data_IF_297133795159
#
_entry.id   IF_297133795159
#
_cell.length_a   1.000
_cell.length_b   1.000
_cell.length_c   1.000
_cell.angle_alpha   90.00
_cell.angle_beta   90.00
_cell.angle_gamma   90.00
#
_symmetry.space_group_name_H-M   'P 1'
#
loop_
_entity.id
_entity.type
_entity.pdbx_description
1 polymer ?
#
# COMPACT_ATOMS: atom_id res chain seq x y z
N UNK A 1 -36.12 -26.90 -23.60
CA UNK A 1 -35.02 -27.07 -22.31
C UNK A 1 -34.49 -26.49 -22.19
N UNK A 2 -35.22 -25.40 -20.53
CA UNK A 2 -34.88 -24.20 -20.12
C UNK A 2 -33.72 -23.56 -19.84
N UNK A 3 -33.18 -22.72 -20.83
CA UNK A 3 -32.20 -21.81 -20.44
C UNK A 3 -31.48 -21.57 -19.18
N UNK A 4 -30.63 -22.27 -18.74
CA UNK A 4 -30.28 -21.72 -17.63
C UNK A 4 -28.80 -20.47 -17.35
N UNK A 5 -30.00 -19.97 -17.73
CA UNK A 5 -29.12 -18.20 -17.64
C UNK A 5 -29.29 -18.57 -15.85
N UNK A 6 -28.02 -18.62 -15.47
CA UNK A 6 -27.91 -18.31 -13.95
C UNK A 6 -28.05 -16.56 -13.69
N UNK A 7 -28.50 -16.41 -12.60
CA UNK A 7 -29.33 -15.52 -12.23
C UNK A 7 -28.56 -14.21 -11.76
N UNK A 8 -27.60 -13.86 -12.68
CA UNK A 8 -26.76 -13.09 -12.64
C UNK A 8 -27.50 -11.57 -12.47
N UNK A 9 -28.75 -11.12 -12.18
CA UNK A 9 -29.69 -10.15 -12.13
C UNK A 9 -30.43 -10.05 -11.21
N UNK A 10 -29.11 -10.32 -9.82
CA UNK A 10 -29.53 -10.63 -8.76
C UNK A 10 -28.84 -9.24 -7.75
N UNK A 11 -29.26 -7.91 -7.38
CA UNK A 11 -28.74 -7.16 -6.84
C UNK A 11 -28.42 -7.20 -5.70
N UNK A 12 -28.81 -8.18 -5.15
CA UNK A 12 -28.01 -8.95 -3.80
C UNK A 12 -26.65 -9.30 -4.17
N UNK A 13 -26.24 -9.89 -5.35
CA UNK A 13 -24.93 -10.13 -5.64
C UNK A 13 -23.88 -9.09 -5.51
N UNK A 14 -24.88 -8.14 -6.82
CA UNK A 14 -23.69 -6.98 -6.57
C UNK A 14 -23.62 -6.32 -5.22
N UNK A 15 -24.61 -6.12 -4.13
CA UNK A 15 -24.45 -5.58 -2.98
C UNK A 15 -23.51 -6.31 -2.15
N UNK A 16 -23.05 -7.78 -2.05
CA UNK A 16 -22.13 -8.56 -1.65
C UNK A 16 -21.50 -8.31 -1.51
N UNK A 17 -20.70 -8.23 -3.40
CA UNK A 17 -19.45 -7.95 -4.17
C UNK A 17 -18.89 -6.19 -3.35
N UNK A 18 -19.67 -5.17 -3.33
CA UNK A 18 -19.20 -3.95 -3.06
C UNK A 18 -19.14 -4.24 -1.61
N UNK A 19 -20.27 -4.84 -0.48
CA UNK A 19 -19.50 -4.92 1.14
C UNK A 19 -18.08 -5.49 1.08
N UNK A 20 -17.88 -6.83 0.15
CA UNK A 20 -16.49 -7.60 -0.32
C UNK A 20 -15.19 -6.68 0.13
N UNK A 21 -15.76 -5.63 -1.26
CA UNK A 21 -14.53 -4.95 -1.06
C UNK A 21 -14.47 -3.90 -0.18
N UNK A 22 -15.60 -3.32 0.71
CA UNK A 22 -15.59 -2.65 1.67
C UNK A 22 -14.50 -3.23 2.49
N UNK A 23 -14.62 -4.21 2.94
CA UNK A 23 -13.79 -5.02 4.08
C UNK A 23 -12.89 -5.37 3.70
N UNK A 24 -12.33 -5.72 2.49
CA UNK A 24 -10.76 -5.57 2.17
C UNK A 24 -10.19 -4.33 2.33
N UNK A 25 -10.92 -3.14 1.56
CA UNK A 25 -10.36 -1.97 1.92
C UNK A 25 -10.32 -1.90 3.93
N UNK A 26 -10.96 -1.55 4.41
CA UNK A 26 -10.91 -1.40 5.87
C UNK A 26 -9.76 -2.32 6.28
N UNK A 27 -9.53 -3.96 6.06
CA UNK A 27 -8.61 -4.62 6.29
C UNK A 27 -7.28 -3.89 5.93
N UNK A 28 -6.93 -3.46 4.47
CA UNK A 28 -5.89 -2.76 4.10
C UNK A 28 -5.36 -1.70 5.03
N UNK A 29 -6.43 -0.78 5.30
CA UNK A 29 -6.57 0.08 6.40
C UNK A 29 -6.13 -0.21 7.70
N UNK A 30 -6.30 -1.37 8.15
CA UNK A 30 -5.84 -1.59 9.57
C UNK A 30 -4.61 -2.27 9.33
N UNK A 31 -4.44 -2.73 8.25
CA UNK A 31 -2.85 -3.65 8.02
C UNK A 31 -1.78 -2.43 7.68
N UNK A 32 -2.09 -0.81 7.43
CA UNK A 32 -1.40 0.23 6.85
C UNK A 32 -1.20 0.70 8.37
N UNK A 33 -1.96 0.65 9.10
CA UNK A 33 -2.10 1.44 10.78
C UNK A 33 -0.92 0.46 11.59
N UNK A 34 -0.77 -1.15 11.66
CA UNK A 34 -0.51 -1.91 12.27
C UNK A 34 0.79 -1.81 11.73
N UNK A 35 1.35 -1.06 10.66
CA UNK A 35 2.77 -1.63 10.21
C UNK A 35 2.94 -2.50 9.61
N UNK A 36 2.11 -3.28 8.91
CA UNK A 36 2.13 -4.67 8.58
C UNK A 36 2.47 -4.65 7.07
N UNK A 37 3.66 -3.96 6.19
CA UNK A 37 3.33 -3.83 5.17
C UNK A 37 3.59 -4.71 3.66
N UNK A 38 4.66 -6.03 4.44
CA UNK A 38 4.41 -6.89 3.32
C UNK A 38 3.57 -7.83 3.70
N UNK A 39 2.15 -8.42 4.36
CA UNK A 39 1.03 -8.56 4.12
C UNK A 39 0.07 -7.32 3.45
N UNK A 40 0.53 -6.02 3.24
CA UNK A 40 -0.15 -5.17 3.03
C UNK A 40 -0.40 -5.09 1.38
N UNK A 41 1.41 -5.45 0.78
CA UNK A 41 1.17 -5.56 -0.60
C UNK A 41 0.99 -7.05 -0.80
N UNK A 42 1.14 -8.24 -0.13
CA UNK A 42 0.37 -9.32 -0.62
C UNK A 42 -0.93 -9.49 -1.04
N UNK A 43 -1.59 -8.58 -0.13
CA UNK A 43 -3.00 -8.47 -0.14
C UNK A 43 -4.00 -7.66 -0.69
N UNK A 44 -2.66 -6.25 -1.74
CA UNK A 44 -2.81 -5.11 -2.75
C UNK A 44 -3.51 -6.17 -4.06
N UNK A 45 -2.78 -7.32 -4.12
CA UNK A 45 -3.08 -7.78 -5.69
C UNK A 45 -4.76 -8.58 -5.29
N UNK A 46 -5.40 -9.15 -4.40
CA UNK A 46 -6.37 -9.38 -4.29
C UNK A 46 -7.60 -8.75 -4.32
N UNK A 47 -6.76 -6.99 -3.33
CA UNK A 47 -7.95 -6.43 -3.60
C UNK A 47 -8.19 -5.53 -5.16
N UNK A 48 -6.86 -5.41 -5.90
CA UNK A 48 -7.17 -5.13 -7.23
C UNK A 48 -8.42 -5.85 -7.75
N UNK A 49 -7.64 -7.14 -7.82
CA UNK A 49 -8.67 -8.09 -9.02
C UNK A 49 -10.20 -7.88 -8.16
N UNK A 50 -10.60 -7.37 -7.00
CA UNK A 50 -12.00 -7.68 -6.32
C UNK A 50 -12.56 -6.16 -6.96
N UNK A 51 -11.63 -5.11 -7.07
CA UNK A 51 -11.91 -3.62 -7.63
C UNK A 51 -12.76 -4.17 -9.07
N UNK A 52 -11.48 -4.56 -9.80
CA UNK A 52 -11.85 -4.54 -11.38
C UNK A 52 -13.10 -5.59 -11.64
N UNK A 53 -13.18 -6.63 -10.56
CA UNK A 53 -14.41 -7.11 -10.96
C UNK A 53 -15.36 -6.67 -10.52
N UNK A 54 -15.89 -5.68 -9.24
CA UNK A 54 -16.97 -4.67 -9.24
C UNK A 54 -17.04 -3.77 -9.96
N UNK A 55 -15.71 -3.31 -10.77
CA UNK A 55 -16.20 -2.34 -11.89
C UNK A 55 -16.96 -2.91 -13.41
N UNK A 56 -16.09 -4.26 -13.60
CA UNK A 56 -16.91 -4.76 -14.77
C UNK A 56 -18.39 -4.66 -14.12
N UNK A 57 -19.27 -5.31 -12.83
CA UNK A 57 -20.33 -6.08 -12.87
C UNK A 57 -21.33 -4.31 -13.06
N UNK A 58 -20.29 -3.49 -12.16
CA UNK A 58 -21.37 -2.14 -12.21
C UNK A 58 -21.51 -1.44 -13.10
N UNK A 59 -20.45 -1.95 -14.78
CA UNK A 59 -21.14 -1.20 -15.84
C UNK A 59 -22.01 -2.13 -16.21
N UNK A 60 -22.13 -2.99 -16.07
CA UNK A 60 -23.56 -3.94 -16.87
C UNK A 60 -24.63 -4.08 -15.83
N UNK A 61 -24.59 -3.72 -14.77
CA UNK A 61 -25.74 -3.97 -14.26
C UNK A 61 -26.40 -1.58 -13.92
N UNK A 62 -25.10 -0.84 -14.72
CA UNK A 62 -25.98 0.46 -15.23
C UNK A 62 -26.34 0.63 -16.14
N UNK A 63 -26.33 -0.34 -17.28
CA UNK A 63 -27.10 -0.37 -18.72
C UNK A 63 -27.95 -1.40 -18.24
N UNK A 64 -28.71 -2.00 -17.22
CA UNK A 64 -29.53 -2.44 -16.54
C UNK A 64 -30.54 -1.81 -16.70
N UNK A 65 -30.15 -1.48 -14.74
CA UNK A 65 -30.78 -0.22 -13.85
C UNK A 65 -30.13 0.60 -13.65
N UNK A 66 -30.45 1.71 -13.29
CA UNK A 66 -30.03 2.96 -12.61
C UNK A 66 -29.38 3.31 -10.85
N UNK A 67 -28.48 3.14 -10.58
CA UNK A 67 -27.73 2.93 -9.42
C UNK A 67 -28.13 3.50 -8.62
N UNK A 68 -28.35 3.08 -7.58
CA UNK A 68 -29.05 3.99 -6.22
C UNK A 68 -28.22 4.37 -5.23
N UNK A 69 -28.22 5.47 -4.76
CA UNK A 69 -27.76 6.29 -3.94
C UNK A 69 -26.61 5.00 -2.67
N UNK A 70 -27.51 4.43 -2.14
CA UNK A 70 -26.23 3.18 -1.68
C UNK A 70 -25.33 2.95 -2.28
N UNK A 71 -25.62 2.54 -3.66
CA UNK A 71 -23.95 1.93 -3.84
C UNK A 71 -22.93 2.70 -4.12
N UNK A 72 -23.23 4.42 -4.31
CA UNK A 72 -22.83 5.36 -4.36
C UNK A 72 -22.07 5.99 -2.94
N UNK A 73 -22.83 5.56 -1.82
CA UNK A 73 -22.14 5.96 -0.30
C UNK A 73 -21.44 4.87 0.01
N UNK A 74 -21.78 3.44 -0.91
CA UNK A 74 -19.97 2.75 -0.29
C UNK A 74 -19.38 2.87 -1.20
N UNK A 75 -18.88 3.55 -2.53
CA UNK A 75 -18.30 3.42 -3.28
C UNK A 75 -16.94 4.51 -2.78
N UNK A 76 -17.85 5.72 -2.15
CA UNK A 76 -17.21 7.00 -1.59
C UNK A 76 -16.51 6.14 -0.26
N UNK A 77 -17.11 5.40 0.78
CA UNK A 77 -16.28 5.17 1.81
C UNK A 77 -15.25 3.92 1.30
N UNK A 78 -15.05 3.18 0.23
CA UNK A 78 -14.15 2.48 -0.44
C UNK A 78 -13.09 3.89 -0.64
N UNK A 79 -13.51 4.64 -1.94
CA UNK A 79 -12.64 5.83 -1.75
C UNK A 79 -11.53 6.25 -0.85
N UNK A 80 -12.75 6.80 0.68
CA UNK A 80 -12.04 7.16 1.56
C UNK A 80 -10.47 6.93 2.17
N UNK A 81 -11.30 4.89 2.36
CA UNK A 81 -10.61 3.75 2.55
C UNK A 81 -8.98 3.84 1.61
N UNK A 82 -9.12 3.69 0.82
CA UNK A 82 -8.07 3.75 -0.38
C UNK A 82 -7.26 5.19 -0.07
N UNK A 83 -8.11 6.26 0.18
CA UNK A 83 -7.05 7.87 0.10
C UNK A 83 -6.21 7.72 1.62
N UNK A 84 -6.83 7.15 2.90
CA UNK A 84 -5.71 6.77 3.74
C UNK A 84 -5.24 6.02 3.82
N UNK A 85 -5.31 4.62 2.78
CA UNK A 85 -4.25 3.79 2.64
C UNK A 85 -3.03 4.51 2.09
N UNK A 86 -3.18 4.86 1.00
CA UNK A 86 -1.77 5.69 0.34
C UNK A 86 -0.79 6.46 1.53
N UNK A 87 -1.87 7.61 2.17
CA UNK A 87 -1.48 8.09 3.34
C UNK A 87 -0.78 7.28 3.79
N UNK A 88 -1.07 6.45 4.55
CA UNK A 88 -0.30 6.12 5.51
C UNK A 88 1.55 5.15 5.00
N UNK A 89 0.64 4.66 3.62
CA UNK A 89 2.09 3.96 2.60
C UNK A 89 3.05 5.58 2.09
N UNK A 90 2.58 6.44 1.97
CA UNK A 90 3.38 7.59 1.99
C UNK A 90 4.35 8.32 3.11
N UNK A 91 3.56 7.83 4.29
CA UNK A 91 4.18 8.15 5.20
C UNK A 91 5.33 7.31 5.56
N UNK A 92 5.32 6.06 5.36
CA UNK A 92 5.95 4.64 5.87
C UNK A 92 7.12 5.34 5.02
N UNK A 93 6.90 5.48 3.25
CA UNK A 93 8.07 6.00 2.44
C UNK A 93 9.04 6.46 2.89
N UNK A 94 8.68 8.33 3.26
CA UNK A 94 9.26 9.29 3.73
C UNK A 94 9.99 9.09 4.91
N UNK A 95 9.42 8.15 5.52
CA UNK A 95 10.13 7.22 7.58
C UNK A 95 11.27 6.77 6.76
N UNK A 96 11.06 6.10 5.92
CA UNK A 96 12.20 4.55 5.53
C UNK A 96 13.25 5.82 4.72
N UNK A 97 12.99 6.85 3.85
CA UNK A 97 13.85 7.19 3.29
C UNK A 97 14.43 8.52 3.83
N UNK A 98 14.07 9.30 5.23
CA UNK A 98 14.80 9.53 6.22
C UNK A 98 16.11 8.49 7.09
N UNK A 99 15.39 7.42 7.11
CA UNK A 99 16.41 7.08 7.64
C UNK A 99 17.93 6.17 7.20
N UNK A 100 17.59 5.92 5.60
CA UNK A 100 18.03 5.56 4.76
C UNK A 100 19.30 6.50 4.56
N UNK A 101 19.12 7.81 4.20
CA UNK A 101 19.67 9.14 4.10
C UNK A 101 20.20 9.27 5.83
N UNK A 102 20.02 9.16 6.72
CA UNK A 102 20.83 9.34 7.85
C UNK A 102 21.77 7.90 8.11
N UNK A 103 21.44 6.42 7.53
CA UNK A 103 22.53 5.75 7.58
C UNK A 103 23.45 5.81 6.31
N UNK A 104 23.43 6.31 5.60
CA UNK A 104 24.47 6.84 4.47
C UNK A 104 25.21 7.91 5.27
N UNK A 105 24.82 9.07 6.13
CA UNK A 105 25.09 10.22 6.38
C UNK A 105 26.51 8.86 7.87
N UNK A 106 25.71 8.43 8.43
CA UNK A 106 26.22 7.42 9.33
C UNK A 106 27.71 6.87 8.89
N UNK A 107 27.50 6.30 7.79
CA UNK A 107 28.66 5.04 6.93
C UNK A 107 29.58 5.88 6.44
N UNK A 108 29.35 7.77 6.02
CA UNK A 108 29.89 8.62 5.40
C UNK A 108 31.20 8.83 6.72
N UNK A 109 30.52 9.06 7.75
CA UNK A 109 31.09 9.70 9.16
C UNK A 109 32.08 8.53 9.89
N UNK A 110 31.45 7.38 9.88
CA UNK A 110 32.23 6.23 10.22
C UNK A 110 33.38 5.81 9.48
N UNK A 111 33.27 5.95 8.04
CA UNK A 111 34.47 5.79 7.36
C UNK A 111 35.34 6.46 7.51
N UNK A 112 35.23 8.21 7.51
CA UNK A 112 36.09 9.47 7.90
C UNK A 112 36.21 8.94 9.21
N UNK A 113 35.98 8.61 10.21
CA UNK A 113 36.44 8.80 11.13
C UNK A 113 37.30 7.27 11.62
N UNK A 114 37.12 6.04 10.99
CA UNK A 114 37.82 4.80 10.93
C UNK A 114 38.94 4.59 10.11
N UNK A 115 38.93 5.79 9.19
CA UNK A 115 40.70 5.68 8.74
C UNK A 115 41.43 6.64 9.98
N UNK A 116 41.46 7.24 10.60
CA UNK A 116 41.99 7.33 12.00
C UNK A 116 42.01 6.97 13.38
N UNK A 117 41.40 5.87 13.12
CA UNK A 117 41.85 5.20 14.17
C UNK A 117 43.02 4.02 13.91
N UNK A 118 43.89 3.98 13.30
CA UNK A 118 44.85 3.01 13.03
C UNK A 118 45.98 4.25 13.77
N UNK A 119 46.57 3.56 15.07
CA UNK A 119 47.40 3.66 15.76
C UNK A 119 48.67 4.08 15.25
N UNK A 120 49.19 5.47 15.19
CA UNK A 120 50.38 6.25 14.52
C UNK A 120 51.28 5.26 14.23
N UNK A 121 52.32 4.33 13.29
CA UNK A 121 53.16 4.11 13.45
C UNK A 121 54.44 5.36 13.43
N UNK A 122 55.06 5.41 14.14
CA UNK A 122 55.85 6.51 14.74
C UNK A 122 56.26 6.95 13.25
N UNK A 123 56.05 8.48 13.21
CA UNK A 123 57.05 9.43 12.72
C UNK A 123 57.90 9.44 12.91
N UNK A 124 59.22 8.37 12.59
CA UNK A 124 60.89 9.49 12.38
C UNK A 124 60.98 10.53 11.74
N UNK A 125 60.92 11.35 12.36
CA UNK A 125 61.65 12.76 11.96
C UNK A 125 62.79 12.86 11.77
N UNK A 126 63.65 12.99 10.62
CA UNK A 126 64.81 12.93 10.76
C UNK A 126 64.82 14.46 10.43
N UNK A 127 65.69 14.90 11.58
CA UNK A 127 66.25 16.32 11.34
C UNK A 127 67.01 16.61 10.79
N UNK A 128 66.62 18.05 9.56
CA UNK A 128 67.51 17.99 8.43
C UNK A 128 69.24 18.72 9.07
N UNK A 129 69.96 18.14 8.71
CA UNK A 129 71.28 18.19 8.06
C UNK A 129 71.98 18.22 6.83
#
# INVERSE_FOLDING_TARGET
MKDNQVDNKNPIYLLEIYRNVLILSENLVSLAQSGEWETLISRETEYVLAVENLTALTQEYEQEQPITDDFVQLLHQIIENERVTKEYLQNHLNFLSKEIKQLDQQKVLNNSYGQFDQPDAPRVIKPLE
#
